data_IF_468403062790
#
_entry.id   IF_468403062790
#
_cell.length_a   1.000
_cell.length_b   1.000
_cell.length_c   1.000
_cell.angle_alpha   90.00
_cell.angle_beta   90.00
_cell.angle_gamma   90.00
#
_symmetry.space_group_name_H-M   'P 1'
#
loop_
_entity.id
_entity.type
_entity.pdbx_description
1 polymer ?
#
# COMPACT_ATOMS: atom_id res chain seq x y z
N UNK A 1 -0.37 23.68 -32.64
CA UNK A 1 -0.01 23.03 -31.29
C UNK A 1 1.55 24.07 -30.68
N UNK A 2 1.57 24.70 -29.55
CA UNK A 2 2.79 24.90 -28.91
C UNK A 2 3.61 23.33 -27.84
N UNK A 3 4.86 23.50 -28.19
CA UNK A 3 5.52 23.12 -27.62
C UNK A 3 7.02 23.87 -26.21
N UNK A 4 6.54 23.61 -25.05
CA UNK A 4 7.03 24.06 -23.95
C UNK A 4 7.94 23.34 -23.33
N UNK A 5 9.31 23.80 -23.57
CA UNK A 5 9.90 22.99 -22.72
C UNK A 5 11.24 23.83 -22.03
N UNK A 6 10.99 23.16 -20.16
CA UNK A 6 11.82 24.01 -19.23
C UNK A 6 12.61 23.10 -18.82
N UNK A 7 13.71 23.43 -18.64
CA UNK A 7 14.91 22.83 -17.30
C UNK A 7 13.97 23.10 -16.02
N UNK A 8 14.31 22.19 -15.20
CA UNK A 8 13.92 22.00 -13.74
C UNK A 8 14.91 21.68 -12.52
N UNK A 9 15.25 23.14 -11.91
CA UNK A 9 16.13 22.82 -10.72
C UNK A 9 15.91 21.60 -9.79
N UNK A 10 15.53 20.89 -9.73
CA UNK A 10 15.15 20.31 -8.85
C UNK A 10 15.27 18.77 -9.33
N UNK A 11 16.14 17.82 -8.80
CA UNK A 11 16.48 16.41 -8.63
C UNK A 11 15.09 15.75 -8.33
N UNK A 12 14.55 14.49 -9.15
CA UNK A 12 13.70 13.59 -8.56
C UNK A 12 14.12 12.40 -7.57
N UNK A 13 13.42 12.85 -6.58
CA UNK A 13 13.86 11.76 -5.28
C UNK A 13 13.71 10.54 -5.37
N UNK A 14 14.00 9.03 -4.76
CA UNK A 14 13.14 8.23 -4.53
C UNK A 14 13.06 7.48 -5.54
N UNK A 15 13.85 7.69 -6.92
CA UNK A 15 13.71 7.16 -8.36
C UNK A 15 14.22 5.38 -8.28
N UNK A 16 15.08 4.85 -7.29
CA UNK A 16 15.28 3.60 -6.86
C UNK A 16 13.84 2.90 -6.36
N UNK A 17 13.05 3.10 -6.16
CA UNK A 17 11.64 2.89 -5.27
C UNK A 17 10.67 2.05 -6.41
N UNK A 18 10.68 2.73 -8.16
CA UNK A 18 10.41 2.79 -9.44
C UNK A 18 10.75 1.20 -9.77
N UNK A 19 12.41 1.05 -9.19
CA UNK A 19 13.02 -0.17 -10.03
C UNK A 19 13.53 -0.14 -11.28
N UNK A 20 13.45 1.43 -11.69
CA UNK A 20 13.95 1.85 -13.17
C UNK A 20 15.29 2.68 -12.67
N UNK A 21 15.73 2.90 -13.97
CA UNK A 21 16.66 3.89 -14.10
C UNK A 21 16.13 5.17 -14.49
N UNK A 22 16.87 6.37 -13.53
CA UNK A 22 16.12 7.64 -14.22
C UNK A 22 15.94 7.79 -15.90
N UNK A 23 16.76 7.72 -16.33
CA UNK A 23 16.48 8.21 -17.95
C UNK A 23 15.83 7.47 -18.64
N UNK A 24 15.17 5.94 -17.82
CA UNK A 24 14.31 5.07 -18.61
C UNK A 24 12.75 5.10 -18.51
N UNK A 25 12.72 6.55 -17.13
CA UNK A 25 11.18 7.00 -16.79
C UNK A 25 10.74 8.55 -17.27
N UNK A 26 9.87 8.35 -17.34
CA UNK A 26 8.66 9.24 -17.91
C UNK A 26 7.88 9.82 -17.14
N UNK A 27 6.98 11.08 -16.45
CA UNK A 27 6.28 11.21 -15.76
C UNK A 27 5.32 11.57 -16.61
N UNK A 28 4.38 11.81 -16.66
CA UNK A 28 2.83 12.70 -17.41
C UNK A 28 1.59 12.65 -16.67
N UNK A 29 0.92 13.56 -17.25
CA UNK A 29 -0.11 14.17 -16.88
C UNK A 29 -1.09 14.77 -17.90
N UNK A 30 -2.32 14.50 -17.93
CA UNK A 30 -2.72 15.25 -19.35
C UNK A 30 -4.05 16.63 -18.49
N UNK A 31 -4.04 17.15 -19.62
CA UNK A 31 -5.79 18.36 -19.43
C UNK A 31 -6.72 17.82 -20.49
N UNK A 32 -7.90 17.67 -19.78
CA UNK A 32 -8.71 17.73 -20.87
C UNK A 32 -10.22 18.69 -20.32
N UNK A 33 -10.66 18.41 -21.28
CA UNK A 33 -12.35 20.17 -20.93
C UNK A 33 -13.28 18.39 -20.97
N UNK A 34 -12.94 17.81 -20.13
CA UNK A 34 -13.75 16.81 -19.65
C UNK A 34 -13.88 15.30 -20.01
N UNK A 35 -14.07 14.42 -19.11
CA UNK A 35 -14.09 12.72 -19.20
C UNK A 35 -14.19 11.93 -20.25
N UNK A 36 -14.80 12.29 -21.07
CA UNK A 36 -15.19 11.27 -22.33
C UNK A 36 -14.86 11.74 -24.01
N UNK A 37 -13.93 11.00 -24.60
CA UNK A 37 -12.96 11.43 -25.52
C UNK A 37 -12.99 11.57 -26.92
N UNK A 38 -14.97 11.67 -27.43
CA UNK A 38 -15.43 11.78 -28.38
C UNK A 38 -15.85 13.28 -28.05
N UNK A 39 -16.21 13.73 -27.29
CA UNK A 39 -16.74 15.27 -26.86
C UNK A 39 -15.75 16.09 -26.51
N UNK A 40 -15.12 15.77 -25.97
CA UNK A 40 -14.26 16.58 -25.12
C UNK A 40 -12.69 17.09 -25.85
N UNK A 41 -12.08 18.00 -25.17
CA UNK A 41 -10.63 18.08 -25.92
C UNK A 41 -9.57 17.92 -25.50
N UNK A 42 -8.79 17.02 -25.84
CA UNK A 42 -7.06 17.01 -24.92
C UNK A 42 -6.33 18.29 -24.95
N UNK A 43 -6.35 19.06 -24.37
CA UNK A 43 -5.61 20.86 -24.73
C UNK A 43 -4.24 20.64 -24.64
N UNK A 44 -3.92 19.49 -23.20
CA UNK A 44 -2.53 19.25 -23.07
C UNK A 44 -2.14 18.16 -22.43
N UNK A 45 -0.93 17.87 -22.91
CA UNK A 45 0.07 16.90 -22.31
C UNK A 45 1.20 17.65 -21.68
N UNK A 46 1.51 17.13 -20.02
CA UNK A 46 2.72 17.48 -19.73
C UNK A 46 3.59 16.01 -20.00
N UNK A 47 5.01 16.73 -19.55
CA UNK A 47 6.00 15.01 -18.92
C UNK A 47 6.95 15.81 -18.40
N UNK A 48 7.56 14.83 -17.25
CA UNK A 48 8.74 15.64 -16.63
C UNK A 48 9.92 14.32 -16.62
N UNK A 49 11.03 14.26 -17.44
CA UNK A 49 12.12 12.81 -17.50
C UNK A 49 13.50 13.52 -17.58
N UNK A 50 14.49 12.64 -17.53
CA UNK A 50 16.12 13.26 -17.57
C UNK A 50 16.20 13.08 -18.86
N UNK A 51 16.96 13.91 -19.09
CA UNK A 51 17.74 14.21 -20.40
C UNK A 51 19.01 15.05 -20.17
N UNK A 52 20.06 13.90 -20.68
CA UNK A 52 21.77 14.12 -20.39
C UNK A 52 21.78 14.76 -18.84
N UNK A 53 21.07 14.05 -17.75
CA UNK A 53 21.59 14.14 -16.41
C UNK A 53 20.86 15.88 -16.07
N UNK A 54 20.09 16.27 -16.95
CA UNK A 54 18.82 17.77 -16.32
C UNK A 54 17.09 17.28 -16.43
N UNK A 55 17.04 17.30 -15.27
CA UNK A 55 15.47 17.11 -15.58
C UNK A 55 14.61 18.19 -16.30
N UNK A 56 13.66 17.71 -16.64
CA UNK A 56 13.02 18.44 -18.28
C UNK A 56 11.87 18.09 -18.28
N UNK A 57 10.77 19.58 -18.14
CA UNK A 57 9.60 19.57 -18.12
C UNK A 57 9.26 20.08 -19.56
N UNK A 58 8.57 18.96 -20.51
CA UNK A 58 7.69 19.61 -21.76
C UNK A 58 6.26 19.35 -21.97
N UNK A 59 5.54 20.50 -22.27
CA UNK A 59 4.31 20.13 -22.44
C UNK A 59 3.99 20.73 -23.66
N UNK A 60 2.79 19.79 -24.49
CA UNK A 60 2.16 19.97 -25.96
C UNK A 60 0.89 20.28 -25.58
N UNK A 61 0.98 21.60 -25.93
CA UNK A 61 0.02 22.62 -25.60
C UNK A 61 -1.19 22.70 -27.10
N UNK A 62 -2.71 22.36 -26.72
CA UNK A 62 -3.53 22.29 -27.84
C UNK A 62 -3.82 23.82 -27.72
N UNK A 63 -3.13 24.87 -28.85
CA UNK A 63 -3.31 26.51 -29.09
C UNK A 63 -4.64 26.42 -29.87
N UNK A 64 -5.16 25.20 -30.66
CA UNK A 64 -6.58 25.50 -31.24
C UNK A 64 -7.43 24.47 -31.14
N UNK A 65 -8.74 24.21 -31.74
CA UNK A 65 -9.66 22.77 -31.27
C UNK A 65 -8.82 21.84 -32.10
N UNK A 66 -7.91 22.16 -33.42
CA UNK A 66 -7.52 21.27 -34.35
C UNK A 66 -6.39 20.97 -33.75
N UNK A 67 -5.80 21.60 -33.21
CA UNK A 67 -4.06 21.00 -33.22
C UNK A 67 -4.17 19.44 -31.61
N UNK A 68 -5.38 19.33 -30.89
CA UNK A 68 -5.43 18.20 -30.05
C UNK A 68 -4.69 16.78 -30.62
N UNK A 69 -4.83 16.59 -31.80
CA UNK A 69 -4.16 15.36 -32.95
C UNK A 69 -2.61 15.49 -32.87
N UNK A 70 -2.27 16.56 -32.92
CA UNK A 70 -0.52 16.88 -33.19
C UNK A 70 -0.28 16.64 -31.67
N UNK A 71 -0.84 17.43 -30.27
CA UNK A 71 -0.16 17.39 -29.09
C UNK A 71 -0.14 15.56 -29.06
N UNK A 72 -1.46 14.53 -28.93
CA UNK A 72 -1.41 13.11 -29.26
C UNK A 72 -0.38 12.95 -29.69
N UNK A 73 0.13 12.91 -30.87
CA UNK A 73 0.32 12.27 -32.14
C UNK A 73 2.53 12.48 -31.29
N UNK A 74 2.49 13.77 -31.21
CA UNK A 74 4.16 14.21 -30.69
C UNK A 74 4.21 13.76 -29.09
N UNK A 75 3.44 13.12 -28.33
CA UNK A 75 3.69 12.47 -27.21
C UNK A 75 3.63 11.04 -27.40
N UNK A 76 3.07 10.42 -28.37
CA UNK A 76 3.07 8.65 -28.43
C UNK A 76 4.13 8.75 -29.03
N UNK A 77 4.54 9.95 -29.94
CA UNK A 77 6.01 9.49 -30.06
C UNK A 77 7.51 9.53 -29.82
N UNK A 78 6.98 10.79 -28.54
CA UNK A 78 8.01 11.41 -27.45
C UNK A 78 8.11 9.86 -26.74
N UNK A 79 7.15 9.27 -25.85
CA UNK A 79 7.12 8.20 -25.04
C UNK A 79 8.01 6.83 -25.63
N UNK A 80 8.14 6.67 -26.83
CA UNK A 80 8.58 5.41 -27.49
C UNK A 80 9.96 5.06 -26.55
N UNK A 81 10.64 5.74 -26.55
CA UNK A 81 12.09 5.83 -26.31
C UNK A 81 12.43 5.80 -24.36
N UNK A 82 10.76 5.42 -23.61
CA UNK A 82 10.90 5.69 -22.17
C UNK A 82 10.48 3.96 -22.01
N UNK A 83 10.92 3.45 -20.83
CA UNK A 83 10.67 1.81 -20.55
C UNK A 83 9.38 2.09 -19.55
N UNK A 84 9.57 3.18 -18.39
CA UNK A 84 8.29 2.93 -17.49
C UNK A 84 7.33 4.82 -17.45
N UNK A 85 5.86 4.74 -17.79
CA UNK A 85 5.07 5.61 -17.60
C UNK A 85 4.99 5.67 -15.37
N UNK A 86 5.07 6.96 -15.46
CA UNK A 86 4.39 7.52 -13.78
C UNK A 86 3.62 8.24 -14.01
N UNK A 87 2.71 7.70 -13.87
CA UNK A 87 1.52 8.72 -13.42
C UNK A 87 0.57 8.90 -12.33
N UNK A 88 -0.38 9.52 -11.82
CA UNK A 88 -1.44 9.43 -10.81
C UNK A 88 -2.45 9.04 -11.10
N UNK A 89 -3.26 8.13 -10.91
CA UNK A 89 -4.60 7.41 -11.57
C UNK A 89 -4.79 7.83 -13.56
N UNK A 90 -3.64 7.85 -13.71
CA UNK A 90 -3.34 7.24 -15.21
C UNK A 90 -4.10 5.90 -15.98
N UNK A 91 -4.05 4.95 -15.43
CA UNK A 91 -4.57 3.67 -15.66
C UNK A 91 -6.18 3.61 -15.31
N UNK A 92 -6.45 4.62 -14.47
CA UNK A 92 -8.03 5.01 -14.57
C UNK A 92 -8.82 5.92 -15.24
N UNK A 93 -7.64 6.38 -16.11
CA UNK A 93 -8.61 8.02 -16.82
C UNK A 93 -7.34 8.15 -17.71
N UNK A 94 -6.00 8.82 -17.67
CA UNK A 94 -5.83 9.59 -18.80
C UNK A 94 -4.95 8.07 -19.76
N UNK A 95 -4.41 7.11 -19.84
CA UNK A 95 -4.32 5.86 -20.64
C UNK A 95 -5.54 5.65 -21.10
N UNK A 96 -6.60 4.99 -20.84
CA UNK A 96 -7.82 4.82 -22.03
C UNK A 96 -8.48 5.98 -22.94
N UNK A 97 -8.16 7.39 -22.11
CA UNK A 97 -7.96 8.28 -22.73
C UNK A 97 -7.59 8.99 -24.51
N UNK A 98 -6.52 8.69 -24.35
CA UNK A 98 -5.69 8.52 -25.10
C UNK A 98 -5.34 7.63 -26.24
N UNK A 99 -6.03 6.26 -25.53
CA UNK A 99 -6.18 4.85 -26.45
C UNK A 99 -7.12 5.28 -27.40
N UNK A 100 -8.15 5.86 -26.67
CA UNK A 100 -9.38 6.48 -27.42
C UNK A 100 -9.46 7.62 -28.61
N UNK A 101 -8.82 8.36 -28.03
CA UNK A 101 -8.39 9.43 -29.13
C UNK A 101 -7.47 8.56 -29.76
N UNK A 102 -6.48 7.79 -29.81
CA UNK A 102 -5.64 6.95 -30.67
C UNK A 102 -6.55 6.72 -31.80
N UNK A 103 -7.83 5.90 -31.99
CA UNK A 103 -8.28 5.06 -32.39
C UNK A 103 -9.19 5.93 -32.78
N UNK A 104 -9.62 7.04 -32.31
CA UNK A 104 -10.73 7.67 -33.40
C UNK A 104 -9.76 8.41 -34.33
N UNK A 105 -8.56 8.49 -34.17
CA UNK A 105 -7.96 9.47 -35.30
C UNK A 105 -7.08 8.52 -35.95
N UNK A 106 -6.94 7.10 -36.11
CA UNK A 106 -6.96 5.88 -36.70
C UNK A 106 -5.67 5.48 -36.38
N UNK A 107 -4.58 6.07 -35.46
CA UNK A 107 -3.12 6.17 -35.01
C UNK A 107 -2.79 4.87 -34.48
N UNK A 108 -1.64 3.93 -34.92
CA UNK A 108 -1.85 2.67 -34.57
C UNK A 108 -0.49 2.76 -33.53
N UNK A 109 -0.54 3.60 -32.75
CA UNK A 109 -0.19 3.97 -31.35
C UNK A 109 -0.75 2.40 -30.21
N UNK A 110 -0.13 2.28 -29.17
CA UNK A 110 -0.68 1.35 -28.12
C UNK A 110 0.08 1.33 -26.63
N UNK A 111 -0.35 2.63 -26.05
CA UNK A 111 0.40 2.78 -24.83
C UNK A 111 0.11 1.74 -23.67
N UNK A 112 -0.97 0.97 -23.81
CA UNK A 112 -1.46 -0.19 -23.31
C UNK A 112 -0.38 -1.28 -22.64
N UNK A 113 0.57 -1.35 -23.74
CA UNK A 113 1.67 -1.91 -24.07
C UNK A 113 2.97 -1.57 -23.26
N UNK A 114 3.29 -0.64 -22.49
CA UNK A 114 4.24 0.02 -22.10
C UNK A 114 3.90 0.09 -20.30
N UNK A 115 5.45 -0.48 -19.86
CA UNK A 115 4.93 -0.19 -18.55
C UNK A 115 4.73 0.55 -17.82
N UNK A 116 3.56 0.32 -16.95
CA UNK A 116 3.15 1.56 -16.13
C UNK A 116 3.47 1.12 -14.60
N UNK A 117 3.47 2.87 -13.79
CA UNK A 117 3.62 2.88 -12.36
C UNK A 117 2.54 3.48 -12.03
N UNK A 118 1.25 3.22 -12.09
CA UNK A 118 0.22 4.46 -11.34
C UNK A 118 0.26 4.26 -10.04
N UNK A 119 0.68 5.29 -9.30
CA UNK A 119 1.10 5.72 -8.31
C UNK A 119 -0.37 5.64 -7.06
N UNK A 120 -1.36 6.12 -7.69
CA UNK A 120 -3.04 6.20 -7.10
C UNK A 120 -2.97 4.42 -7.51
N UNK A 121 -2.65 3.85 -7.92
CA UNK A 121 -3.37 2.25 -7.52
C UNK A 121 -1.85 1.53 -6.53
N UNK A 122 -0.75 1.88 -6.28
CA UNK A 122 -0.05 2.02 -5.59
C UNK A 122 -0.60 2.42 -4.07
N UNK A 123 -1.32 3.05 -4.22
CA UNK A 123 -1.77 3.73 -2.67
C UNK A 123 -3.04 3.51 -2.23
N UNK A 124 -4.06 2.36 -3.06
CA UNK A 124 -4.99 1.98 -3.06
C UNK A 124 -5.40 1.14 -1.66
N UNK A 125 -4.81 0.48 -1.83
CA UNK A 125 -4.61 -0.88 -0.52
C UNK A 125 -4.36 -0.51 0.72
N UNK A 126 -3.60 0.82 1.14
CA UNK A 126 -3.26 1.64 2.37
C UNK A 126 -4.12 2.85 2.44
N UNK A 127 -5.12 2.92 1.95
CA UNK A 127 -6.02 4.02 1.93
C UNK A 127 -6.63 4.65 3.81
N UNK A 128 -6.79 3.03 4.16
CA UNK A 128 -7.60 3.10 5.85
C UNK A 128 -6.21 4.25 6.49
N UNK A 129 -4.80 3.33 6.31
CA UNK A 129 -3.85 3.87 7.43
C UNK A 129 -3.14 5.28 7.16
N UNK A 130 -3.24 5.65 5.81
CA UNK A 130 -2.65 6.90 5.73
C UNK A 130 -3.69 7.87 5.80
N UNK A 131 -4.69 8.12 7.19
CA UNK A 131 -5.64 8.79 7.60
C UNK A 131 -5.46 10.03 6.43
N UNK A 132 -5.92 10.06 5.53
CA UNK A 132 -6.18 11.14 4.08
C UNK A 132 -7.41 11.10 4.17
N UNK A 133 -7.89 12.36 4.09
CA UNK A 133 -9.41 12.38 4.03
C UNK A 133 -10.08 11.58 1.97
N UNK A 134 -9.61 11.57 1.19
CA UNK A 134 -9.33 11.08 0.17
C UNK A 134 -7.38 10.61 -0.72
N UNK A 135 -7.86 9.69 -2.03
CA UNK A 135 -6.45 9.58 -2.41
C UNK A 135 -6.34 10.57 -3.19
N UNK A 136 -6.56 11.83 -3.86
CA UNK A 136 -6.25 12.72 -4.71
C UNK A 136 -4.84 13.26 -4.02
N UNK A 137 -4.51 13.62 -5.59
CA UNK A 137 -3.12 14.05 -5.56
C UNK A 137 -2.55 15.22 -4.37
N UNK A 138 -3.64 16.21 -4.47
CA UNK A 138 -3.32 17.34 -3.78
C UNK A 138 -3.40 16.88 -2.12
N UNK A 139 -4.19 15.86 -1.99
CA UNK A 139 -4.61 15.35 -0.33
C UNK A 139 -3.34 14.72 0.20
N UNK A 140 -2.88 13.79 -0.78
CA UNK A 140 -1.11 12.92 -0.76
C UNK A 140 0.08 14.45 -0.42
N UNK A 141 0.16 15.08 -0.92
CA UNK A 141 1.28 16.39 -1.32
C UNK A 141 0.59 16.78 0.14
N UNK A 142 -0.40 17.40 0.11
CA UNK A 142 -0.76 17.48 1.72
C UNK A 142 -0.65 17.18 3.08
N UNK A 143 -0.56 15.90 2.61
CA UNK A 143 -0.11 14.80 3.83
C UNK A 143 1.53 14.79 3.80
N UNK A 144 2.21 14.70 2.49
CA UNK A 144 3.61 14.98 2.64
C UNK A 144 4.38 16.48 2.77
N UNK A 145 3.05 17.70 3.07
CA UNK A 145 3.80 18.88 3.88
C UNK A 145 4.08 19.77 2.77
N UNK A 146 3.60 19.45 1.49
CA UNK A 146 4.20 20.16 0.30
C UNK A 146 2.89 21.06 0.14
N UNK A 147 3.34 22.27 -0.47
CA UNK A 147 2.01 23.63 -0.28
C UNK A 147 2.46 23.56 -2.03
N UNK A 148 1.25 23.76 -3.02
CA UNK A 148 1.34 24.51 -4.15
C UNK A 148 0.80 25.85 -4.31
N UNK A 149 1.44 26.45 -5.21
CA UNK A 149 0.96 27.91 -5.24
C UNK A 149 -0.40 28.21 -5.99
N UNK A 150 -0.78 27.15 -7.42
CA UNK A 150 -1.65 26.80 -7.79
C UNK A 150 -3.42 26.76 -6.65
N UNK A 151 -4.25 27.05 -6.79
CA UNK A 151 -5.23 27.25 -6.37
C UNK A 151 -6.71 26.75 -7.11
N UNK A 152 -6.53 26.26 -8.60
CA UNK A 152 -7.59 25.98 -9.27
C UNK A 152 -7.51 24.21 -9.51
N UNK A 153 -9.16 23.78 -9.30
CA UNK A 153 -9.05 22.61 -9.51
C UNK A 153 -9.28 22.59 -11.31
N UNK A 154 -8.98 20.90 -11.99
CA UNK A 154 -8.81 20.85 -13.23
C UNK A 154 -10.48 21.56 -13.70
N UNK A 155 -11.18 21.25 -13.28
CA UNK A 155 -12.70 21.71 -13.32
C UNK A 155 -12.63 22.89 -13.86
N UNK A 156 -12.41 24.23 -13.13
CA UNK A 156 -12.08 25.53 -13.53
C UNK A 156 -11.55 25.48 -14.73
N UNK A 157 -10.11 25.23 -14.91
CA UNK A 157 -9.35 25.14 -16.00
C UNK A 157 -9.70 25.14 -17.35
N UNK A 158 -11.29 24.58 -17.38
CA UNK A 158 -11.94 24.30 -18.59
C UNK A 158 -12.52 25.58 -19.26
N UNK A 159 -13.08 26.34 -18.07
CA UNK A 159 -13.12 27.66 -18.60
C UNK A 159 -12.26 28.69 -19.10
N UNK A 160 -11.01 28.03 -17.86
CA UNK A 160 -9.89 29.30 -18.43
C UNK A 160 -9.26 29.26 -20.12
N UNK A 161 -9.14 27.59 -20.17
CA UNK A 161 -8.77 27.27 -21.63
C UNK A 161 -9.93 27.49 -22.49
N UNK A 162 -10.89 27.45 -22.90
CA UNK A 162 -12.21 28.14 -23.42
C UNK A 162 -11.94 29.73 -23.52
N UNK A 163 -11.63 30.51 -22.82
CA UNK A 163 -11.01 32.06 -23.16
C UNK A 163 -10.07 32.06 -23.29
N UNK A 164 -8.86 31.08 -23.04
CA UNK A 164 -7.68 31.16 -23.73
C UNK A 164 -8.09 31.54 -25.95
N UNK A 165 -8.75 30.31 -25.79
CA UNK A 165 -8.68 30.11 -27.51
C UNK A 165 -9.60 31.38 -28.19
N UNK A 166 -10.77 32.08 -26.98
CA UNK A 166 -11.21 33.14 -27.82
C UNK A 166 -10.12 34.26 -27.72
N UNK A 167 -9.72 34.43 -26.96
CA UNK A 167 -8.64 35.93 -26.50
C UNK A 167 -7.18 35.72 -26.45
N UNK A 168 -6.80 34.75 -26.70
CA UNK A 168 -5.48 34.56 -26.80
C UNK A 168 -4.54 35.18 -25.42
N UNK A 169 -5.04 35.43 -23.94
CA UNK A 169 -4.45 35.30 -22.80
C UNK A 169 -3.36 35.18 -22.52
N UNK A 170 -2.46 35.62 -22.91
CA UNK A 170 -1.03 35.31 -21.72
C UNK A 170 -1.42 34.90 -20.49
N UNK A 171 -1.93 35.22 -19.81
CA UNK A 171 -2.46 35.36 -18.32
C UNK A 171 -3.05 33.79 -18.08
N UNK A 172 -4.36 33.65 -19.18
CA UNK A 172 -4.38 32.11 -18.73
C UNK A 172 -3.67 31.27 -19.48
N UNK A 173 -2.97 30.98 -20.46
CA UNK A 173 -1.45 30.26 -20.94
C UNK A 173 -1.09 30.06 -19.56
N UNK A 174 -0.42 30.61 -18.94
CA UNK A 174 0.62 30.57 -18.22
C UNK A 174 -0.17 29.54 -16.68
N UNK A 175 -1.29 30.46 -16.44
CA UNK A 175 -1.94 29.85 -15.81
C UNK A 175 -2.19 28.06 -16.10
N UNK A 176 -2.38 27.86 -16.87
CA UNK A 176 -2.96 26.67 -17.85
C UNK A 176 -1.70 25.78 -18.24
N UNK A 177 -0.33 26.33 -17.99
CA UNK A 177 0.68 25.50 -17.93
C UNK A 177 1.35 25.45 -17.04
N UNK A 178 0.87 26.78 -15.60
CA UNK A 178 1.36 26.62 -14.35
C UNK A 178 1.00 25.14 -13.69
N UNK A 179 -0.67 25.11 -13.90
CA UNK A 179 -1.31 24.02 -13.36
C UNK A 179 -0.43 22.87 -13.51
N UNK A 180 -0.54 22.13 -14.92
CA UNK A 180 0.08 20.77 -14.93
C UNK A 180 1.58 21.04 -14.71
N UNK A 181 2.22 21.96 -14.60
CA UNK A 181 3.37 21.82 -14.65
C UNK A 181 3.90 21.04 -12.95
N UNK A 182 3.04 21.84 -11.97
CA UNK A 182 3.13 21.72 -10.71
C UNK A 182 2.44 20.18 -10.26
N UNK A 183 1.10 19.58 -11.17
CA UNK A 183 0.61 18.74 -11.27
C UNK A 183 1.77 17.62 -11.30
N UNK A 184 2.77 17.46 -12.40
CA UNK A 184 3.78 16.96 -12.54
C UNK A 184 4.99 16.95 -11.57
N UNK A 185 5.33 18.01 -11.16
CA UNK A 185 6.32 18.29 -9.85
C UNK A 185 6.06 17.64 -8.68
N UNK A 186 4.67 17.48 -8.16
CA UNK A 186 3.78 17.38 -6.94
C UNK A 186 4.14 15.77 -7.57
N UNK A 187 3.65 15.20 -8.68
CA UNK A 187 3.65 13.98 -8.81
C UNK A 187 4.99 13.13 -8.75
N UNK A 188 6.03 13.90 -8.85
CA UNK A 188 7.68 13.21 -8.87
C UNK A 188 8.00 13.29 -7.49
N UNK A 189 7.59 13.86 -5.94
CA UNK A 189 7.75 13.95 -5.14
C UNK A 189 6.60 12.91 -4.50
N UNK A 190 6.22 12.41 -4.90
CA UNK A 190 4.87 11.56 -4.40
C UNK A 190 5.60 9.61 -4.67
N UNK A 191 6.93 9.58 -5.06
CA UNK A 191 7.29 8.60 -5.21
C UNK A 191 8.10 8.01 -3.89
N UNK A 192 8.10 9.19 -2.91
CA UNK A 192 7.76 8.57 -1.17
C UNK A 192 7.23 7.56 -0.79
N UNK A 193 6.08 7.71 -1.05
CA UNK A 193 5.14 7.63 -0.43
C UNK A 193 5.07 5.79 -1.03
N UNK A 194 5.88 5.57 -2.34
CA UNK A 194 6.44 3.89 -2.03
C UNK A 194 6.77 3.17 -1.04
N UNK A 195 7.12 3.55 -0.31
CA UNK A 195 8.03 3.46 0.78
C UNK A 195 7.00 2.83 1.49
N UNK A 196 6.03 3.07 1.89
CA UNK A 196 4.72 2.18 2.71
C UNK A 196 4.63 0.76 2.00
N UNK A 197 4.24 0.65 0.28
CA UNK A 197 4.50 -0.43 -0.40
C UNK A 197 5.93 -1.67 0.52
N UNK A 198 6.84 -0.86 0.02
CA UNK A 198 8.08 -1.70 0.22
C UNK A 198 8.07 -2.66 1.71
N UNK A 199 7.30 -1.55 2.25
CA UNK A 199 6.83 -2.34 3.93
C UNK A 199 6.25 -3.42 4.10
N UNK A 200 5.55 -3.35 3.11
CA UNK A 200 4.01 -4.25 3.30
C UNK A 200 4.32 -5.62 2.53
N UNK A 201 5.29 -5.40 1.44
CA UNK A 201 6.24 -6.43 0.71
C UNK A 201 7.37 -7.06 1.55
N UNK A 202 7.61 -6.50 3.13
CA UNK A 202 8.44 -7.26 3.46
C UNK A 202 10.01 -6.58 3.65
N UNK A 203 10.36 -4.83 3.26
CA UNK A 203 11.25 -4.08 3.21
C UNK A 203 11.64 -3.69 4.84
N UNK A 204 12.06 -4.56 5.43
CA UNK A 204 12.38 -4.25 7.05
C UNK A 204 13.19 -6.02 7.74
N UNK A 205 14.00 -5.55 8.59
CA UNK A 205 14.09 -6.68 9.83
C UNK A 205 14.29 -6.22 10.86
N UNK A 206 13.72 -7.62 11.37
CA UNK A 206 13.83 -7.06 12.99
C UNK A 206 15.19 -7.24 13.79
N UNK A 207 15.07 -5.80 14.32
CA UNK A 207 16.03 -5.65 15.48
C UNK A 207 16.21 -6.05 16.71
N UNK A 208 14.71 -5.89 17.61
CA UNK A 208 14.82 -6.33 18.98
C UNK A 208 13.55 -6.94 19.00
N UNK A 209 13.12 -8.02 20.09
CA UNK A 209 11.78 -8.73 20.48
C UNK A 209 11.95 -8.29 21.99
N UNK A 210 10.80 -7.64 22.63
CA UNK A 210 10.39 -7.32 24.06
C UNK A 210 9.48 -8.21 24.25
N UNK A 211 9.30 -8.65 25.63
CA UNK A 211 8.40 -9.80 26.28
C UNK A 211 8.21 -8.09 27.31
N UNK A 212 7.47 -7.61 27.43
CA UNK A 212 7.23 -6.85 29.01
C UNK A 212 5.70 -7.28 29.50
N UNK A 213 6.06 -7.57 30.60
CA UNK A 213 5.17 -7.52 31.72
C UNK A 213 4.66 -6.74 32.77
N UNK A 214 3.48 -5.82 32.69
CA UNK A 214 3.25 -4.96 33.51
C UNK A 214 1.77 -5.53 34.47
N UNK A 215 2.09 -4.82 35.92
CA UNK A 215 1.03 -5.09 37.08
C UNK A 215 1.11 -3.74 37.66
N UNK A 216 -0.03 -2.99 37.26
CA UNK A 216 0.13 -1.52 38.04
C UNK A 216 -1.17 -1.52 38.77
N UNK A 217 -1.51 -0.51 39.77
CA UNK A 217 -2.72 -0.04 40.14
C UNK A 217 -3.83 0.26 39.16
N UNK A 218 -3.48 0.75 38.22
CA UNK A 218 -3.94 1.57 36.86
C UNK A 218 -4.12 0.66 36.03
N UNK A 219 -4.02 -0.39 36.00
CA UNK A 219 -3.90 -1.31 34.71
C UNK A 219 -4.29 -2.90 35.24
N UNK A 220 -5.18 -3.63 34.60
CA UNK A 220 -5.11 -5.00 34.79
C UNK A 220 -3.91 -5.95 34.26
N UNK A 221 -3.37 -6.82 35.30
CA UNK A 221 -2.13 -7.31 34.43
C UNK A 221 -2.11 -7.99 32.95
N UNK A 222 -1.05 -7.54 32.34
CA UNK A 222 -1.05 -8.69 31.48
C UNK A 222 0.78 -8.04 30.63
N UNK A 223 0.43 -8.99 29.60
CA UNK A 223 2.19 -9.03 28.85
C UNK A 223 1.40 -8.64 27.63
N UNK A 224 2.67 -7.92 26.93
CA UNK A 224 2.79 -7.54 25.58
C UNK A 224 3.97 -7.90 25.31
N UNK A 225 4.03 -8.39 23.31
CA UNK A 225 5.49 -8.56 23.05
C UNK A 225 5.68 -7.38 21.98
N UNK A 226 6.47 -6.24 22.09
CA UNK A 226 7.08 -5.74 20.91
C UNK A 226 8.21 -6.04 19.86
N UNK A 227 7.75 -6.26 19.29
CA UNK A 227 9.08 -6.03 17.76
C UNK A 227 9.11 -4.53 17.39
N UNK A 228 10.57 -4.47 17.89
CA UNK A 228 11.24 -3.15 16.93
C UNK A 228 11.83 -3.52 15.27
N UNK A 229 11.61 -2.77 14.45
CA UNK A 229 11.53 -2.96 13.34
C UNK A 229 12.24 -1.31 12.57
N UNK A 230 13.66 -2.18 12.04
CA UNK A 230 14.41 -1.23 10.88
C UNK A 230 13.56 -1.77 9.62
N UNK A 231 13.01 -0.29 9.26
CA UNK A 231 12.84 -0.32 7.79
C UNK A 231 13.68 -0.41 6.31
N UNK A 232 13.78 -0.98 5.57
CA UNK A 232 14.77 -1.22 4.56
C UNK A 232 14.92 0.30 4.05
N UNK A 233 13.54 1.14 4.13
CA UNK A 233 13.49 2.45 3.18
C UNK A 233 12.67 3.44 4.21
N UNK A 234 13.00 4.73 4.16
CA UNK A 234 12.35 5.63 5.27
C UNK A 234 11.05 5.94 5.01
N UNK A 235 10.13 5.91 5.89
CA UNK A 235 8.72 6.44 5.33
C UNK A 235 8.60 7.75 5.78
N UNK A 236 7.43 8.50 4.87
CA UNK A 236 8.15 10.21 4.72
C UNK A 236 6.85 10.71 5.67
N UNK A 237 6.21 9.89 6.20
CA UNK A 237 5.11 10.47 7.59
C UNK A 237 4.74 9.68 8.42
N UNK A 238 4.59 9.64 9.71
CA UNK A 238 4.55 8.65 10.50
C UNK A 238 3.18 8.23 10.49
N UNK A 239 2.83 6.71 10.44
CA UNK A 239 1.81 6.15 10.35
C UNK A 239 1.20 5.36 11.72
N UNK A 240 0.07 5.23 11.55
CA UNK A 240 -0.02 4.66 13.55
C UNK A 240 -1.43 3.99 13.04
N UNK A 241 -1.60 2.98 13.21
CA UNK A 241 -3.20 2.04 13.66
C UNK A 241 -3.15 0.82 14.32
N UNK A 242 -4.41 0.26 14.54
CA UNK A 242 -4.57 -0.87 15.11
C UNK A 242 -5.34 -0.80 16.18
N UNK A 243 -5.43 -1.27 17.23
CA UNK A 243 -6.81 -1.17 18.55
C UNK A 243 -5.74 -1.98 20.11
N UNK A 244 -6.49 -1.87 20.79
CA UNK A 244 -6.51 -2.03 22.16
C UNK A 244 -5.48 -3.31 22.62
N UNK A 245 -5.36 -4.12 21.74
CA UNK A 245 -4.85 -5.81 21.90
C UNK A 245 -3.40 -5.68 20.59
N UNK A 246 -3.46 -4.99 19.88
CA UNK A 246 -2.76 -4.93 18.22
C UNK A 246 -2.16 -3.42 18.28
N UNK A 247 -1.35 -3.07 17.65
CA UNK A 247 -0.48 -1.84 17.12
C UNK A 247 0.57 -1.96 16.85
N UNK A 248 0.32 -1.17 15.29
CA UNK A 248 1.43 -0.56 14.61
C UNK A 248 2.02 0.71 14.14
N UNK A 249 2.96 0.87 14.53
CA UNK A 249 3.36 2.48 14.02
C UNK A 249 4.56 2.42 13.01
N UNK A 250 4.77 3.23 12.15
CA UNK A 250 6.09 3.47 11.45
C UNK A 250 6.32 4.98 11.41
N UNK A 251 7.92 5.52 11.30
CA UNK A 251 8.37 6.37 11.16
C UNK A 251 9.77 6.97 10.43
N UNK A 252 9.72 7.26 9.73
CA UNK A 252 11.64 7.39 9.01
C UNK A 252 11.92 5.91 8.67
N UNK A 253 12.76 5.25 9.31
CA UNK A 253 13.68 4.41 9.25
C UNK A 253 13.06 3.35 10.23
N UNK A 254 12.04 3.36 11.22
CA UNK A 254 11.42 2.49 12.17
C UNK A 254 10.18 2.04 12.34
N UNK A 255 9.77 1.40 12.37
CA UNK A 255 8.74 1.13 12.86
C UNK A 255 8.48 -0.16 14.52
N UNK A 256 7.27 -0.09 15.01
CA UNK A 256 7.13 -0.92 16.25
C UNK A 256 5.86 -1.66 16.11
N UNK A 257 5.89 -2.88 16.52
CA UNK A 257 4.45 -4.00 16.44
C UNK A 257 4.67 -3.84 17.98
N UNK A 258 3.54 -3.60 18.64
CA UNK A 258 3.11 -4.33 19.93
C UNK A 258 1.75 -4.85 19.68
N UNK A 259 1.79 -6.47 20.64
CA UNK A 259 0.95 -7.26 20.58
C UNK A 259 0.24 -7.65 21.85
N UNK A 260 -0.70 -7.83 22.32
CA UNK A 260 -1.06 -8.44 23.72
C UNK A 260 -1.00 -9.76 23.16
N UNK A 261 -0.13 -10.44 24.60
CA UNK A 261 -0.15 -12.08 24.64
C UNK A 261 -0.85 -12.62 25.53
N UNK A 262 -1.70 -13.27 24.87
CA UNK A 262 -3.04 -14.56 26.30
C UNK A 262 -1.39 -15.35 26.64
N UNK A 263 -2.16 -15.16 28.00
CA UNK A 263 -1.35 -16.02 29.19
C UNK A 263 -1.72 -16.72 29.77
N UNK A 264 -2.96 -17.15 29.81
CA UNK A 264 -3.93 -17.94 30.49
C UNK A 264 -3.81 -19.96 29.39
N UNK A 265 -4.17 -20.44 29.84
CA UNK A 265 -4.80 -21.76 29.62
C UNK A 265 -5.08 -22.16 28.04
N UNK A 266 -4.45 -22.48 26.85
CA UNK A 266 -5.11 -22.82 26.05
C UNK A 266 -5.07 -24.27 25.66
N UNK A 267 -5.86 -24.54 24.27
CA UNK A 267 -6.27 -25.99 23.78
C UNK A 267 -5.35 -26.17 22.86
N UNK A 268 -5.02 -27.69 22.58
CA UNK A 268 -4.20 -27.81 21.51
C UNK A 268 -5.42 -29.68 20.62
N UNK A 269 -5.86 -28.73 19.59
CA UNK A 269 -7.04 -30.05 19.41
C UNK A 269 -6.29 -30.77 18.32
N UNK A 270 -6.40 -32.09 18.37
CA UNK A 270 -5.65 -33.50 17.96
C UNK A 270 -6.72 -33.44 16.46
N UNK A 271 -6.21 -33.79 15.31
CA UNK A 271 -6.68 -33.80 14.03
C UNK A 271 -6.90 -35.10 13.85
N UNK A 272 -6.56 -36.10 14.12
CA UNK A 272 -6.73 -37.55 14.66
C UNK A 272 -7.31 -37.83 14.99
N UNK A 273 -8.62 -36.88 15.96
CA UNK A 273 -9.41 -37.34 17.28
C UNK A 273 -10.37 -39.01 17.46
N UNK A 274 -10.01 -39.14 16.45
CA UNK A 274 -10.54 -41.08 15.80
C UNK A 274 -9.96 -41.67 16.95
N UNK A 275 -8.33 -41.92 16.71
CA UNK A 275 -7.38 -42.18 17.67
C UNK A 275 -7.29 -41.86 19.07
N UNK A 276 -8.35 -41.24 19.54
CA UNK A 276 -8.38 -40.90 21.07
C UNK A 276 -9.66 -41.32 21.74
N UNK A 277 -9.69 -41.22 23.05
CA UNK A 277 -10.81 -41.07 23.87
C UNK A 277 -10.45 -39.66 24.97
N UNK A 278 -12.13 -39.25 25.31
CA UNK A 278 -11.76 -38.35 25.97
C UNK A 278 -12.12 -38.49 27.39
N UNK A 279 -11.49 -37.80 28.89
CA UNK A 279 -11.45 -38.27 30.02
C UNK A 279 -12.29 -36.97 30.70
N UNK A 280 -13.84 -37.11 30.94
CA UNK A 280 -14.62 -36.27 31.31
C UNK A 280 -14.14 -35.75 32.67
N UNK A 281 -13.67 -36.08 33.89
CA UNK A 281 -13.60 -35.48 34.65
C UNK A 281 -12.18 -35.14 34.87
N UNK A 282 -10.98 -35.30 33.90
CA UNK A 282 -9.77 -34.49 33.81
C UNK A 282 -9.76 -33.61 32.62
N UNK A 283 -10.72 -33.76 31.68
CA UNK A 283 -11.03 -32.36 30.61
C UNK A 283 -9.76 -32.40 29.97
N UNK A 284 -9.15 -33.70 29.61
CA UNK A 284 -7.88 -33.99 28.68
C UNK A 284 -8.58 -35.34 27.74
N UNK A 285 -7.22 -35.28 26.51
CA UNK A 285 -7.45 -36.61 25.48
C UNK A 285 -6.17 -37.46 25.80
N UNK A 286 -6.84 -38.50 25.52
CA UNK A 286 -5.37 -39.72 25.70
C UNK A 286 -5.87 -40.20 23.94
N UNK A 287 -4.21 -40.58 23.72
CA UNK A 287 -5.05 -41.95 22.61
C UNK A 287 -4.77 -43.01 22.69
N UNK A 288 -5.03 -43.97 21.93
CA UNK A 288 -5.86 -45.30 22.15
C UNK A 288 -4.88 -46.63 22.76
N UNK A 289 -3.76 -45.84 22.82
CA UNK A 289 -2.20 -46.98 22.96
C UNK A 289 -2.33 -46.65 24.18
N UNK A 290 -2.47 -45.50 25.06
CA UNK A 290 -2.08 -45.22 26.63
C UNK A 290 -3.79 -45.52 27.34
N UNK A 291 -5.02 -45.42 26.43
CA UNK A 291 -6.07 -45.90 26.95
C UNK A 291 -6.25 -47.03 28.21
N UNK A 292 -5.61 -47.92 27.45
CA UNK A 292 -5.22 -49.61 28.45
C UNK A 292 -5.59 -49.25 30.00
N UNK A 293 -4.51 -48.45 30.08
CA UNK A 293 -4.30 -48.10 31.51
C UNK A 293 -5.86 -47.78 32.37
N UNK A 294 -7.35 -46.95 31.95
CA UNK A 294 -7.98 -46.34 32.45
C UNK A 294 -9.57 -47.44 32.27
N UNK A 295 -10.06 -46.88 33.09
CA UNK A 295 -11.29 -47.77 33.18
C UNK A 295 -11.55 -47.19 32.35
N UNK A 296 -12.92 -48.09 31.58
CA UNK A 296 -13.66 -47.75 30.18
C UNK A 296 -14.86 -47.02 30.52
N UNK A 297 -15.34 -46.95 32.41
CA UNK A 297 -16.39 -46.14 32.86
C UNK A 297 -15.91 -44.74 32.90
N UNK A 298 -14.79 -44.86 32.76
CA UNK A 298 -14.30 -42.67 32.78
C UNK A 298 -13.60 -42.36 31.79
N UNK A 299 -14.06 -43.18 30.93
CA UNK A 299 -13.21 -42.56 29.32
C UNK A 299 -14.44 -42.83 28.22
N UNK A 300 -14.90 -41.40 27.24
CA UNK A 300 -15.54 -41.57 26.49
C UNK A 300 -15.14 -41.22 24.88
N UNK A 301 -15.86 -41.86 23.89
CA UNK A 301 -14.95 -41.92 22.56
C UNK A 301 -14.60 -40.28 21.64
N UNK A 302 -13.73 -39.62 21.86
CA UNK A 302 -13.43 -38.43 21.37
C UNK A 302 -14.02 -38.24 20.27
N UNK A 303 -14.51 -37.00 20.26
CA UNK A 303 -14.99 -35.79 19.11
C UNK A 303 -13.60 -34.79 18.94
N UNK A 304 -14.06 -34.06 17.74
CA UNK A 304 -13.00 -32.81 17.30
C UNK A 304 -13.15 -32.00 18.23
N UNK A 305 -13.94 -31.80 19.01
CA UNK A 305 -13.91 -30.90 19.55
C UNK A 305 -13.74 -30.52 21.22
N UNK A 306 -13.80 -31.85 21.35
CA UNK A 306 -13.35 -32.58 22.90
C UNK A 306 -11.69 -33.07 22.77
N UNK A 307 -11.26 -33.36 21.67
CA UNK A 307 -10.06 -33.88 21.76
C UNK A 307 -8.98 -33.14 21.61
N UNK A 308 -8.46 -32.67 23.08
CA UNK A 308 -7.66 -31.88 22.92
C UNK A 308 -6.78 -31.84 24.15
N UNK A 309 -5.19 -31.33 24.66
CA UNK A 309 -4.73 -31.40 25.67
C UNK A 309 -4.17 -29.57 25.67
N UNK A 310 -4.22 -29.80 27.01
CA UNK A 310 -3.98 -28.03 27.42
C UNK A 310 -3.13 -27.93 27.66
N UNK A 311 -2.41 -26.33 27.27
CA UNK A 311 -1.38 -25.87 27.79
C UNK A 311 -1.18 -24.39 28.19
N UNK A 312 -0.64 -24.30 29.44
CA UNK A 312 0.08 -22.41 29.74
C UNK A 312 0.95 -22.85 29.76
N UNK A 313 0.76 -20.57 28.98
CA UNK A 313 2.04 -20.41 28.13
C UNK A 313 2.15 -18.94 27.77
N UNK A 314 3.01 -18.10 27.14
CA UNK A 314 2.33 -16.97 26.64
C UNK A 314 2.22 -17.16 24.79
N UNK A 315 1.24 -16.87 24.58
CA UNK A 315 0.68 -17.20 23.34
C UNK A 315 0.56 -15.79 22.60
N UNK A 316 0.66 -15.58 20.85
CA UNK A 316 0.15 -14.64 20.20
C UNK A 316 -0.80 -15.15 19.42
N UNK A 317 -1.40 -13.76 18.77
CA UNK A 317 -2.98 -14.02 18.23
C UNK A 317 -2.42 -14.42 16.65
N UNK A 318 -3.34 -15.07 16.03
CA UNK A 318 -2.81 -14.97 14.44
C UNK A 318 -4.32 -15.14 13.92
N UNK A 319 -4.53 -14.62 12.89
CA UNK A 319 -5.95 -15.02 12.03
C UNK A 319 -5.96 -15.61 11.04
N UNK A 320 -4.81 -15.83 10.43
CA UNK A 320 -5.39 -16.89 9.43
C UNK A 320 -3.84 -18.32 10.34
N UNK A 321 -3.80 -19.40 9.66
CA UNK A 321 -2.53 -20.34 10.33
C UNK A 321 -1.27 -19.89 9.46
N UNK A 322 -0.01 -19.45 10.20
CA UNK A 322 1.04 -18.21 9.71
C UNK A 322 1.71 -19.30 10.53
N UNK A 323 1.72 -19.91 11.82
CA UNK A 323 2.92 -20.33 12.49
C UNK A 323 1.99 -21.58 13.09
N UNK A 324 2.43 -22.65 12.92
CA UNK A 324 1.93 -24.17 13.44
C UNK A 324 3.21 -25.05 14.61
N UNK A 325 2.96 -25.64 15.79
CA UNK A 325 1.33 -26.07 15.87
C UNK A 325 0.37 -24.63 16.24
N UNK A 326 -0.69 -24.53 16.57
CA UNK A 326 -1.49 -23.37 17.31
C UNK A 326 -2.65 -24.17 17.94
N UNK A 327 -3.15 -23.13 18.67
CA UNK A 327 -4.11 -23.53 19.91
C UNK A 327 -4.99 -22.48 19.58
N UNK A 328 -6.73 -22.99 20.08
CA UNK A 328 -7.30 -22.07 20.56
C UNK A 328 -8.40 -21.99 21.92
N UNK A 329 -8.92 -21.45 22.02
CA UNK A 329 -9.34 -20.87 23.31
C UNK A 329 -10.80 -22.11 23.32
N UNK A 330 -11.62 -22.07 22.20
CA UNK A 330 -12.29 -23.48 22.03
C UNK A 330 -12.66 -23.77 20.34
N UNK A 331 -13.03 -25.19 20.21
CA UNK A 331 -12.39 -25.36 19.30
C UNK A 331 -13.20 -25.00 18.17
N UNK A 332 -14.09 -24.30 18.01
CA UNK A 332 -14.84 -23.20 16.63
C UNK A 332 -14.66 -21.89 16.75
N UNK A 333 -13.63 -21.44 17.73
CA UNK A 333 -13.01 -20.32 17.46
C UNK A 333 -12.54 -19.78 16.15
N UNK A 334 -12.65 -18.63 15.41
CA UNK A 334 -11.52 -18.49 14.16
C UNK A 334 -10.34 -17.91 15.03
N UNK A 335 -10.54 -17.22 15.58
CA UNK A 335 -8.29 -16.66 16.01
C UNK A 335 -8.02 -18.05 16.70
N UNK A 336 -6.81 -18.55 16.13
CA UNK A 336 -5.78 -19.12 16.95
C UNK A 336 -5.00 -18.38 17.26
N UNK A 337 -4.10 -19.36 17.72
CA UNK A 337 -2.80 -18.89 18.84
C UNK A 337 -1.78 -20.07 18.33
N UNK A 338 0.17 -19.06 18.49
CA UNK A 338 0.86 -19.71 18.49
C UNK A 338 1.81 -19.01 19.79
N UNK A 339 2.37 -20.78 20.45
CA UNK A 339 3.24 -20.43 21.59
C UNK A 339 4.30 -19.20 20.86
N UNK A 340 4.66 -18.52 22.07
CA UNK A 340 5.86 -17.02 21.67
C UNK A 340 6.87 -17.98 22.76
N UNK A 341 7.74 -18.40 21.85
CA UNK A 341 8.72 -19.60 22.70
C UNK A 341 10.21 -18.51 22.34
N UNK A 342 11.54 -18.94 22.99
CA UNK A 342 12.84 -18.35 22.51
C UNK A 342 12.89 -19.33 21.22
N UNK A 343 12.49 -20.07 20.92
CA UNK A 343 12.87 -20.68 19.65
C UNK A 343 12.02 -19.68 18.12
N UNK A 344 10.86 -19.64 18.40
CA UNK A 344 10.71 -19.19 17.50
C UNK A 344 10.95 -17.47 17.47
N UNK A 345 11.89 -16.85 19.09
CA UNK A 345 12.02 -15.45 19.03
C UNK A 345 13.38 -15.30 18.21
N UNK A 346 13.86 -16.53 17.90
CA UNK A 346 15.59 -16.55 16.98
C UNK A 346 15.16 -17.16 15.65
N UNK A 347 13.94 -17.20 15.08
CA UNK A 347 13.84 -17.12 13.80
C UNK A 347 13.14 -16.22 13.01
N UNK A 348 13.72 -15.54 12.40
CA UNK A 348 13.58 -13.89 11.58
C UNK A 348 12.54 -14.17 10.64
N UNK A 349 12.66 -15.60 10.17
CA UNK A 349 11.74 -15.66 8.94
C UNK A 349 10.66 -15.87 9.29
N UNK A 350 10.36 -16.77 10.18
CA UNK A 350 8.81 -16.76 10.88
C UNK A 350 8.16 -15.74 11.32
N UNK A 351 9.40 -14.96 11.79
CA UNK A 351 8.52 -13.81 13.23
C UNK A 351 8.14 -12.72 11.87
N UNK A 352 9.10 -12.75 10.64
CA UNK A 352 8.59 -11.63 9.63
C UNK A 352 7.26 -11.93 9.09
N UNK A 353 7.36 -13.22 8.99
CA UNK A 353 5.70 -13.74 8.12
C UNK A 353 4.55 -13.54 9.40
N UNK A 354 4.59 -13.33 10.15
CA UNK A 354 3.88 -13.09 11.70
C UNK A 354 3.79 -11.38 11.38
N UNK A 355 4.62 -10.56 11.46
CA UNK A 355 4.71 -9.51 11.22
C UNK A 355 3.56 -8.87 10.40
N UNK A 356 4.31 -9.28 8.79
CA UNK A 356 3.38 -8.63 7.90
C UNK A 356 2.05 -9.53 8.18
N UNK A 357 1.60 -10.98 8.59
CA UNK A 357 0.20 -11.37 8.66
C UNK A 357 -0.94 -10.60 9.59
N UNK A 358 0.01 -9.90 10.40
CA UNK A 358 -0.70 -9.01 11.26
C UNK A 358 -0.73 -7.37 10.78
N UNK A 359 0.00 -6.82 10.07
CA UNK A 359 -0.17 -5.52 9.52
C UNK A 359 -1.30 -5.87 8.00
N UNK A 360 -1.09 -6.48 7.43
CA UNK A 360 -2.05 -6.70 6.33
C UNK A 360 -3.78 -7.03 7.24
N UNK A 361 -3.74 -7.79 8.17
CA UNK A 361 -5.23 -8.10 9.27
C UNK A 361 -5.68 -6.72 10.06
N UNK A 362 -5.05 -5.73 10.32
CA UNK A 362 -5.01 -4.73 10.57
C UNK A 362 -5.41 -3.60 9.45
N UNK A 363 -5.56 -3.81 8.39
CA UNK A 363 -5.45 -2.76 7.07
C UNK A 363 -6.46 -2.96 6.97
N UNK A 364 -7.28 -4.32 6.80
CA UNK A 364 -8.34 -4.96 6.24
C UNK A 364 -9.46 -4.41 7.21
N UNK A 365 -9.07 -4.37 8.63
CA UNK A 365 -10.27 -3.90 9.58
C UNK A 365 -10.23 -2.48 9.35
N UNK A 366 -9.69 -1.46 8.99
CA UNK A 366 -9.77 0.09 9.06
C UNK A 366 -10.22 0.00 7.51
N UNK A 367 -10.37 -0.67 6.03
CA UNK A 367 -10.83 -0.54 5.12
C UNK A 367 -12.19 -0.29 4.63
#
# INVERSE_FOLDING_TARGET
MLCITKELENNIEHIEYTGYKKEDIIFFDIETTGFSPETTILYMIGCIYYQQNRLICTQWFSDSKDAQKDVLVAFMEFIDKYKLLVCYNGLGFDIPYLQKKCRMYGLAYSIEQMAVLDIYKQLQPYRSILHTPNLKQKSIETFLGINREDKYNGGELIDIYLKYLENRSNENFNLLTLHNREDLIGMTSLLSMLSYRIVYNGGFTIENIEKISYNSAERAPGTEIVFSIKLSTPVPKRISFGNESTYFSMYADTASLTVKAHTDELKYFYPNYKDYYYLPQEDTAIHKSIAFYVDKNFRTRAKAANCYSKKTGCFLPQYDEVITPYFKIDYYDRITYFEFTDELKNNPDEIKKYILHIMTHLTEQHA
#
